data_IF_773272882750
#
_entry.id   IF_773272882750
#
_cell.length_a   1.000
_cell.length_b   1.000
_cell.length_c   1.000
_cell.angle_alpha   90.00
_cell.angle_beta   90.00
_cell.angle_gamma   90.00
#
_symmetry.space_group_name_H-M   'P 1'
#
loop_
_entity.id
_entity.type
_entity.pdbx_description
1 polymer ?
#
# COMPACT_ATOMS: atom_id res chain seq x y z
N UNK A 1 3.44 -5.30 65.48
CA UNK A 1 4.06 -4.45 64.42
C UNK A 1 5.18 -4.32 63.56
N UNK A 2 6.53 -4.31 64.40
CA UNK A 2 7.51 -4.33 63.83
C UNK A 2 7.93 -5.75 63.11
N UNK A 3 7.58 -6.99 63.69
CA UNK A 3 7.19 -8.08 63.06
C UNK A 3 6.56 -8.50 61.56
N UNK A 4 5.70 -7.44 61.45
CA UNK A 4 5.16 -7.58 59.82
C UNK A 4 6.17 -6.41 59.22
N UNK A 5 6.31 -5.61 59.34
CA UNK A 5 7.38 -4.42 58.53
C UNK A 5 8.42 -5.28 58.04
N UNK A 6 9.36 -5.75 58.77
CA UNK A 6 10.22 -6.87 58.21
C UNK A 6 10.01 -8.07 57.51
N UNK A 7 8.90 -8.81 57.87
CA UNK A 7 8.64 -9.70 56.86
C UNK A 7 8.17 -9.12 55.40
N UNK A 8 7.38 -8.00 55.19
CA UNK A 8 6.52 -6.88 54.04
C UNK A 8 8.43 -6.59 53.21
N UNK A 9 9.28 -6.08 53.60
CA UNK A 9 10.15 -5.97 53.34
C UNK A 9 11.12 -6.61 52.75
N UNK A 10 11.56 -8.36 53.66
CA UNK A 10 12.11 -9.43 53.51
C UNK A 10 11.70 -10.02 51.91
N UNK A 11 9.83 -9.96 52.10
CA UNK A 11 8.92 -10.29 50.62
C UNK A 11 9.69 -9.21 49.53
N UNK A 12 9.60 -7.88 49.32
CA UNK A 12 10.10 -6.88 48.82
C UNK A 12 11.26 -7.40 48.13
N UNK A 13 12.27 -7.42 48.85
CA UNK A 13 13.55 -7.87 48.36
C UNK A 13 13.62 -9.15 47.55
N UNK A 14 13.41 -10.06 47.88
CA UNK A 14 13.07 -11.23 47.24
C UNK A 14 12.24 -11.19 45.55
N UNK A 15 11.56 -10.01 44.91
CA UNK A 15 10.90 -9.71 44.27
C UNK A 15 11.89 -8.97 42.95
N UNK A 16 12.52 -8.35 43.69
CA UNK A 16 13.89 -7.65 42.66
C UNK A 16 15.28 -9.17 42.42
N UNK A 17 15.16 -10.01 43.03
CA UNK A 17 16.17 -10.66 42.73
C UNK A 17 16.09 -11.63 41.50
N UNK A 18 14.85 -11.61 41.16
CA UNK A 18 14.18 -12.17 39.59
C UNK A 18 14.28 -11.68 38.33
N UNK A 19 15.02 -10.37 38.82
CA UNK A 19 14.79 -8.85 37.10
C UNK A 19 16.20 -9.05 36.51
N UNK A 20 17.39 -9.93 36.95
CA UNK A 20 18.09 -10.15 36.03
C UNK A 20 19.21 -11.16 35.87
N UNK A 21 18.01 -11.55 34.68
CA UNK A 21 18.24 -13.11 33.71
C UNK A 21 18.73 -11.85 32.50
N UNK A 22 19.54 -11.05 32.24
CA UNK A 22 19.32 -10.41 30.48
C UNK A 22 21.10 -10.97 30.51
N UNK A 23 21.43 -12.05 29.59
CA UNK A 23 22.60 -12.16 28.91
C UNK A 23 22.31 -12.98 27.97
N UNK A 24 21.19 -12.76 27.68
CA UNK A 24 20.32 -12.86 26.49
C UNK A 24 21.62 -12.37 25.37
N UNK A 25 22.82 -12.94 24.88
CA UNK A 25 23.61 -12.08 23.43
C UNK A 25 22.52 -12.66 22.75
N UNK A 26 21.83 -11.71 22.16
CA UNK A 26 20.81 -12.09 20.82
C UNK A 26 22.59 -11.70 19.68
N UNK A 27 23.10 -13.18 19.51
CA UNK A 27 23.30 -13.34 18.30
C UNK A 27 22.66 -12.62 16.84
N UNK A 28 22.92 -11.12 16.11
CA UNK A 28 22.29 -10.97 15.28
C UNK A 28 23.31 -11.85 14.00
N UNK A 29 22.42 -12.53 13.59
CA UNK A 29 22.65 -13.42 11.99
C UNK A 29 23.31 -12.19 11.16
N UNK A 30 24.06 -12.36 10.79
CA UNK A 30 24.17 -11.31 9.24
C UNK A 30 23.16 -11.14 8.65
N UNK A 31 22.25 -10.42 8.30
CA UNK A 31 21.21 -9.86 7.07
C UNK A 31 22.08 -9.71 6.28
N UNK A 32 22.64 -11.11 5.02
CA UNK A 32 23.19 -10.40 4.28
C UNK A 32 21.77 -9.94 3.09
N UNK A 33 21.98 -8.82 3.07
CA UNK A 33 20.80 -8.09 1.84
C UNK A 33 21.15 -7.82 0.66
N UNK A 34 20.74 -9.00 -0.09
CA UNK A 34 20.98 -9.10 -1.37
C UNK A 34 20.05 -8.06 -2.32
N UNK A 35 20.71 -7.42 -2.94
CA UNK A 35 20.20 -5.97 -3.57
C UNK A 35 19.10 -6.85 -5.24
N UNK A 36 17.83 -6.38 -5.05
CA UNK A 36 17.30 -6.93 -6.61
C UNK A 36 18.65 -6.96 -7.46
N UNK A 37 18.12 -7.62 -8.65
CA UNK A 37 19.81 -8.04 -9.84
C UNK A 37 18.54 -6.56 -10.63
N UNK A 38 19.45 -5.61 -11.32
CA UNK A 38 18.58 -4.67 -12.00
C UNK A 38 19.50 -4.81 -13.48
N UNK A 39 18.86 -4.88 -14.77
CA UNK A 39 19.71 -5.03 -15.52
C UNK A 39 19.06 -4.01 -16.39
N UNK A 40 19.78 -3.06 -16.84
CA UNK A 40 19.56 -2.14 -17.66
C UNK A 40 19.32 -2.30 -19.43
N UNK A 41 18.07 -1.89 -19.81
CA UNK A 41 17.70 -1.89 -21.36
C UNK A 41 17.55 -0.44 -21.72
N UNK A 42 17.55 -0.38 -23.43
CA UNK A 42 17.45 1.33 -23.74
C UNK A 42 16.32 1.52 -24.00
N UNK A 43 15.05 0.89 -23.60
CA UNK A 43 13.76 1.29 -22.89
C UNK A 43 13.40 1.61 -21.66
N UNK A 44 14.42 1.17 -20.94
CA UNK A 44 13.58 0.67 -19.41
C UNK A 44 14.70 0.01 -18.93
N UNK A 45 14.19 -0.92 -17.87
CA UNK A 45 14.95 -2.21 -17.06
C UNK A 45 14.39 -2.85 -16.55
N UNK A 46 14.79 -4.18 -16.27
CA UNK A 46 14.56 -5.16 -16.03
C UNK A 46 14.89 -5.42 -14.94
N UNK A 47 14.18 -5.77 -13.32
CA UNK A 47 14.28 -6.24 -12.01
C UNK A 47 13.96 -7.38 -11.56
N UNK A 48 14.75 -8.02 -11.25
CA UNK A 48 14.39 -9.38 -10.29
C UNK A 48 14.48 -9.20 -9.16
N UNK A 49 12.84 -9.15 -8.53
CA UNK A 49 12.88 -8.97 -7.10
C UNK A 49 13.75 -10.24 -5.86
N UNK A 50 14.48 -10.14 -5.26
CA UNK A 50 14.62 -11.23 -4.18
C UNK A 50 13.90 -11.64 -3.46
N UNK A 51 14.29 -12.86 -2.89
CA UNK A 51 12.91 -13.50 -2.22
C UNK A 51 13.05 -13.06 -0.96
N UNK A 52 13.58 -11.98 -0.41
CA UNK A 52 13.50 -11.42 0.74
C UNK A 52 12.58 -10.19 0.36
N UNK A 53 12.57 -9.86 -0.75
CA UNK A 53 11.86 -8.57 -0.85
C UNK A 53 9.78 -9.38 -1.34
N UNK A 54 10.30 -10.54 -1.80
CA UNK A 54 9.11 -11.37 -2.19
C UNK A 54 8.43 -11.78 -0.90
N UNK A 55 9.10 -12.19 -0.03
CA UNK A 55 8.52 -13.01 1.65
C UNK A 55 8.37 -12.03 2.52
N UNK A 56 8.39 -10.22 1.91
CA UNK A 56 8.15 -9.14 2.95
C UNK A 56 7.04 -8.15 2.12
N UNK A 57 6.48 -8.63 0.91
CA UNK A 57 5.40 -8.68 0.44
C UNK A 57 3.98 -9.12 0.29
N UNK A 58 2.90 -8.57 0.07
CA UNK A 58 1.69 -9.14 0.12
C UNK A 58 0.96 -9.28 -1.22
N UNK A 59 1.18 -8.41 -1.76
CA UNK A 59 0.45 -8.06 -3.19
C UNK A 59 1.39 -7.21 -4.26
N UNK A 60 0.92 -6.67 -5.36
CA UNK A 60 1.65 -6.46 -6.34
C UNK A 60 2.32 -5.17 -6.21
N UNK A 61 1.36 -3.82 -5.23
CA UNK A 61 1.97 -2.72 -4.94
C UNK A 61 2.72 -2.76 -4.01
N UNK A 62 3.04 -3.70 -3.24
CA UNK A 62 3.66 -3.41 -1.95
C UNK A 62 5.03 -4.24 -2.42
N UNK A 63 5.64 -5.01 -3.30
CA UNK A 63 6.52 -5.30 -4.01
C UNK A 63 6.92 -3.96 -5.21
N UNK A 64 6.34 -3.45 -5.32
CA UNK A 64 6.46 -2.42 -6.66
C UNK A 64 7.65 -1.49 -5.66
N UNK A 65 6.70 -1.14 -4.42
CA UNK A 65 6.86 -0.02 -3.52
C UNK A 65 8.60 -0.59 -3.15
N UNK A 66 8.52 -1.56 -2.44
CA UNK A 66 9.58 -2.18 -2.29
C UNK A 66 10.99 -2.30 -3.32
N UNK A 67 10.29 -1.82 -4.71
CA UNK A 67 11.73 -1.87 -5.72
C UNK A 67 12.25 0.10 -6.32
N UNK A 68 11.58 1.08 -5.87
CA UNK A 68 11.74 2.31 -5.89
C UNK A 68 11.77 2.58 -7.47
N UNK A 69 10.99 2.34 -7.97
CA UNK A 69 10.57 3.07 -9.60
C UNK A 69 11.33 4.21 -9.73
N UNK A 70 11.80 4.71 -10.37
CA UNK A 70 12.09 5.83 -10.87
C UNK A 70 11.11 6.80 -11.52
N UNK A 71 10.86 8.03 -10.81
CA UNK A 71 9.50 8.79 -11.42
C UNK A 71 8.06 8.30 -11.33
N UNK A 72 8.08 7.40 -10.13
CA UNK A 72 6.93 6.88 -9.28
C UNK A 72 6.47 7.07 -8.38
N UNK A 73 5.31 7.15 -7.60
CA UNK A 73 4.80 7.11 -6.37
C UNK A 73 4.07 6.01 -6.36
N UNK A 74 4.50 5.13 -5.30
CA UNK A 74 3.83 4.20 -5.37
C UNK A 74 3.06 3.98 -3.54
N UNK A 75 1.92 4.15 -3.72
CA UNK A 75 1.06 3.99 -2.69
C UNK A 75 0.31 2.66 -2.16
N UNK A 76 0.96 1.87 -1.54
CA UNK A 76 0.52 0.32 -1.49
C UNK A 76 -0.72 0.78 -0.04
N UNK A 77 -1.08 1.51 0.47
CA UNK A 77 -2.50 1.49 1.26
C UNK A 77 -3.05 2.16 0.38
N UNK A 78 -3.33 3.13 -0.20
CA UNK A 78 -4.12 3.64 -1.28
C UNK A 78 -4.32 2.70 -2.46
N UNK A 79 -3.44 1.68 -2.80
CA UNK A 79 -3.67 1.18 -4.08
C UNK A 79 -3.04 1.72 -5.02
N UNK A 80 -2.61 2.93 -5.39
CA UNK A 80 -2.36 3.79 -6.61
C UNK A 80 -0.93 3.75 -6.59
N UNK A 81 -0.60 4.28 -8.18
CA UNK A 81 0.24 4.52 -8.36
C UNK A 81 0.04 5.71 -9.31
N UNK A 82 0.87 6.79 -9.07
CA UNK A 82 1.16 8.06 -9.34
C UNK A 82 2.60 8.17 -10.07
N UNK A 83 2.57 8.87 -11.47
CA UNK A 83 3.30 9.92 -11.87
C UNK A 83 3.85 11.18 -11.31
N UNK A 84 5.43 11.34 -11.02
CA UNK A 84 5.76 12.07 -10.13
C UNK A 84 6.23 13.53 -11.06
N UNK A 85 6.93 13.33 -12.47
CA UNK A 85 7.17 13.68 -13.71
C UNK A 85 6.08 14.91 -14.56
N UNK A 86 4.84 14.28 -14.09
CA UNK A 86 3.13 14.29 -15.18
C UNK A 86 3.47 14.49 -16.83
N UNK A 87 4.47 13.73 -16.99
CA UNK A 87 4.68 13.22 -18.38
C UNK A 87 3.62 12.07 -18.76
N UNK A 88 2.85 11.85 -18.21
CA UNK A 88 1.50 10.96 -18.32
C UNK A 88 1.25 9.76 -17.54
N UNK A 89 0.22 8.73 -18.09
CA UNK A 89 -0.18 7.68 -17.17
C UNK A 89 0.85 6.89 -16.81
N UNK A 90 0.34 5.76 -15.90
CA UNK A 90 0.88 4.48 -15.81
C UNK A 90 0.64 3.50 -16.22
N UNK A 91 1.08 2.50 -16.78
CA UNK A 91 -0.13 0.99 -17.44
C UNK A 91 0.58 0.12 -16.67
N UNK A 92 -0.33 -1.04 -15.97
CA UNK A 92 0.27 -2.03 -15.61
C UNK A 92 -0.16 -3.31 -15.94
N UNK A 93 1.03 -4.49 -16.31
CA UNK A 93 0.87 -5.32 -17.38
C UNK A 93 1.05 -6.38 -16.53
N UNK A 94 0.45 -7.46 -16.42
CA UNK A 94 0.86 -8.67 -16.09
C UNK A 94 0.94 -10.14 -16.94
N UNK A 95 2.14 -10.38 -17.11
CA UNK A 95 2.54 -11.32 -18.55
C UNK A 95 1.95 -10.80 -19.95
N UNK A 96 2.39 -8.88 -20.19
CA UNK A 96 1.87 -8.50 -21.40
C UNK A 96 0.30 -8.34 -21.27
N UNK A 97 -0.80 -8.70 -20.25
CA UNK A 97 -1.80 -8.22 -20.28
C UNK A 97 -2.25 -7.13 -19.47
N UNK A 98 -2.84 -6.34 -20.09
CA UNK A 98 -3.50 -5.09 -19.03
C UNK A 98 -4.19 -5.55 -17.55
N UNK A 99 -3.68 -4.64 -16.57
CA UNK A 99 -4.60 -5.31 -15.33
C UNK A 99 -4.72 -4.23 -14.34
N UNK A 100 -6.15 -4.39 -13.77
CA UNK A 100 -6.22 -3.27 -13.25
C UNK A 100 -6.09 -3.28 -11.25
N UNK A 101 -6.55 -2.84 -10.35
CA UNK A 101 -6.56 -2.67 -9.08
C UNK A 101 -6.53 -4.68 -8.18
N UNK A 102 -7.88 -4.99 -8.79
CA UNK A 102 -7.97 -6.11 -8.44
C UNK A 102 -6.81 -7.35 -8.62
N UNK A 103 -6.03 -7.58 -10.17
CA UNK A 103 -5.54 -8.26 -10.45
C UNK A 103 -4.05 -7.95 -9.77
N UNK A 104 -3.78 -6.92 -9.21
CA UNK A 104 -2.65 -6.49 -8.75
C UNK A 104 -2.72 -6.92 -7.14
N UNK A 105 -3.84 -6.59 -6.63
CA UNK A 105 -3.93 -6.95 -5.01
C UNK A 105 -3.81 -8.81 -5.18
N UNK A 106 -4.61 -9.07 -6.09
CA UNK A 106 -4.58 -10.87 -6.20
C UNK A 106 -3.00 -11.69 -6.70
N UNK A 107 -2.20 -10.50 -6.76
CA UNK A 107 -1.27 -11.15 -7.51
C UNK A 107 -0.23 -11.63 -6.00
N UNK A 108 0.45 -13.05 -5.58
CA UNK A 108 1.30 -13.60 -5.09
C UNK A 108 2.83 -13.22 -5.69
N UNK A 109 3.52 -12.34 -4.95
CA UNK A 109 5.11 -12.03 -5.02
C UNK A 109 5.88 -12.93 -4.83
N UNK A 110 5.75 -14.10 -4.67
CA UNK A 110 6.21 -15.00 -4.76
C UNK A 110 6.61 -16.08 -5.84
N UNK A 111 5.25 -15.93 -6.76
CA UNK A 111 5.14 -16.24 -8.21
C UNK A 111 5.76 -15.12 -9.22
N UNK A 112 6.40 -13.57 -8.96
CA UNK A 112 6.94 -12.61 -9.50
C UNK A 112 8.24 -13.34 -9.99
N UNK A 113 8.73 -13.69 -11.27
CA UNK A 113 10.06 -13.89 -11.95
C UNK A 113 10.72 -12.87 -12.11
N UNK A 114 10.41 -11.47 -12.66
CA UNK A 114 10.90 -10.60 -13.21
C UNK A 114 9.79 -9.65 -13.02
N UNK A 115 10.46 -8.27 -13.51
CA UNK A 115 9.45 -7.12 -13.33
C UNK A 115 10.14 -5.45 -14.53
N UNK A 116 9.34 -5.64 -15.69
CA UNK A 116 10.30 -5.07 -16.44
C UNK A 116 9.36 -3.54 -16.32
N UNK A 117 10.13 -2.66 -16.13
CA UNK A 117 10.06 -1.12 -15.93
C UNK A 117 10.38 -0.25 -17.46
N UNK A 118 9.38 -0.34 -18.52
CA UNK A 118 9.61 0.37 -19.18
C UNK A 118 9.67 2.23 -19.44
N UNK A 119 10.60 3.27 -19.49
CA UNK A 119 10.30 4.49 -19.57
C UNK A 119 10.18 4.89 -20.15
N UNK A 120 10.16 4.55 -21.54
CA UNK A 120 9.98 5.51 -22.78
C UNK A 120 9.15 4.15 -23.89
N UNK A 121 7.34 3.95 -23.79
CA UNK A 121 7.07 2.93 -23.76
C UNK A 121 6.72 2.87 -25.37
N UNK A 122 6.57 4.48 -26.06
CA UNK A 122 6.37 4.63 -27.44
C UNK A 122 5.11 4.51 -27.65
N UNK A 123 4.31 4.57 -28.71
CA UNK A 123 3.26 4.60 -28.93
C UNK A 123 2.19 3.49 -29.11
N UNK A 124 3.06 2.33 -28.98
CA UNK A 124 2.57 0.83 -29.12
C UNK A 124 1.73 0.50 -27.73
N UNK A 125 2.20 1.62 -26.64
CA UNK A 125 1.57 1.37 -25.30
C UNK A 125 0.16 2.04 -25.29
N UNK A 126 -0.19 3.12 -26.25
CA UNK A 126 -1.19 4.01 -26.39
C UNK A 126 -0.95 5.29 -25.95
N UNK A 127 -1.73 6.13 -26.36
CA UNK A 127 -1.64 7.82 -26.01
C UNK A 127 -1.21 7.60 -24.73
N UNK A 128 -0.70 8.96 -23.91
CA UNK A 128 -0.60 9.78 -22.90
C UNK A 128 -0.03 8.35 -21.83
N UNK A 129 0.54 7.24 -22.19
CA UNK A 129 1.33 6.47 -21.52
C UNK A 129 2.61 6.79 -20.73
N UNK A 130 3.09 7.34 -20.31
CA UNK A 130 4.61 7.92 -19.74
C UNK A 130 5.69 6.68 -19.32
N UNK A 131 4.79 5.56 -18.69
CA UNK A 131 5.74 4.41 -18.03
C UNK A 131 4.34 3.05 -18.07
N UNK A 132 5.79 1.91 -18.15
CA UNK A 132 4.89 0.57 -18.66
C UNK A 132 5.39 -0.27 -17.27
N UNK A 133 4.46 -0.60 -16.66
CA UNK A 133 5.11 -2.01 -15.83
C UNK A 133 5.01 -3.01 -15.90
N UNK A 134 5.18 -3.59 -16.68
CA UNK A 134 5.02 -5.19 -16.96
C UNK A 134 5.60 -6.58 -15.80
N UNK A 135 4.70 -7.44 -15.35
CA UNK A 135 4.85 -8.31 -13.95
C UNK A 135 5.12 -9.30 -14.53
N UNK A 136 6.34 -10.58 -14.77
CA UNK A 136 6.07 -11.53 -15.26
C UNK A 136 6.17 -12.64 -14.31
N UNK A 137 4.91 -12.99 -14.51
CA UNK A 137 5.51 -13.86 -12.83
C UNK A 137 5.23 -16.10 -13.87
N UNK A 138 5.78 -16.36 -12.78
CA UNK A 138 5.96 -17.76 -12.95
C UNK A 138 4.62 -18.52 -12.74
N UNK A 139 4.47 -19.56 -13.94
CA UNK A 139 2.72 -20.16 -13.44
C UNK A 139 2.97 -21.32 -12.37
N UNK A 140 2.27 -21.21 -11.90
CA UNK A 140 1.93 -21.79 -10.84
C UNK A 140 0.74 -23.06 -10.98
N UNK A 141 1.42 -24.28 -11.49
CA UNK A 141 0.69 -25.34 -11.86
C UNK A 141 -0.46 -25.56 -11.36
N UNK A 142 -0.87 -25.71 -10.08
CA UNK A 142 -1.51 -25.25 -9.20
C UNK A 142 -1.53 -24.50 -7.81
N UNK A 143 -2.40 -23.66 -7.60
CA UNK A 143 -3.37 -23.35 -6.06
C UNK A 143 -3.87 -22.62 -6.15
N UNK A 144 -4.27 -21.81 -5.38
CA UNK A 144 -5.45 -20.92 -4.63
C UNK A 144 -4.26 -19.71 -4.37
N UNK A 145 -5.09 -18.44 -4.28
CA UNK A 145 -4.99 -17.04 -3.60
C UNK A 145 -6.26 -17.00 -3.30
N UNK A 146 -6.86 -16.36 -1.52
CA UNK A 146 -7.53 -15.52 -1.42
C UNK A 146 -7.25 -14.45 -0.45
N UNK A 147 -7.46 -13.79 -0.58
CA UNK A 147 -7.27 -12.16 0.33
C UNK A 147 -8.72 -11.35 0.24
N UNK A 148 -8.51 -10.67 1.55
CA UNK A 148 -9.30 -9.13 1.70
C UNK A 148 -8.18 -8.30 1.94
N UNK A 149 -9.21 -7.29 1.32
CA UNK A 149 -8.81 -5.60 1.71
C UNK A 149 -9.65 -4.71 2.37
N UNK A 150 -9.22 -3.83 3.36
CA UNK A 150 -9.90 -3.26 3.81
C UNK A 150 -9.84 -2.10 4.33
N UNK A 151 -10.16 -0.86 3.79
CA UNK A 151 -9.72 0.62 3.95
C UNK A 151 -10.68 1.40 4.88
N UNK A 152 -10.52 1.76 6.14
CA UNK A 152 -11.34 2.59 6.87
C UNK A 152 -11.42 4.04 7.28
N UNK A 153 -12.14 4.72 7.05
CA UNK A 153 -11.66 6.15 7.68
C UNK A 153 -12.30 6.07 8.93
N UNK A 154 -11.35 6.28 10.23
CA UNK A 154 -11.64 6.54 11.72
C UNK A 154 -12.82 7.97 11.89
N UNK A 155 -12.06 8.85 11.00
CA UNK A 155 -13.04 10.14 11.11
C UNK A 155 -14.55 10.46 10.71
N UNK A 156 -14.80 10.20 9.48
CA UNK A 156 -15.70 9.79 8.77
C UNK A 156 -16.27 8.63 8.52
N UNK A 157 -17.46 8.19 8.31
CA UNK A 157 -17.69 6.72 8.29
C UNK A 157 -18.08 6.65 7.08
N UNK A 158 -16.50 6.11 6.60
CA UNK A 158 -16.11 5.60 4.98
C UNK A 158 -15.56 4.43 5.39
N UNK A 159 -15.83 3.39 4.40
CA UNK A 159 -15.04 2.38 4.22
C UNK A 159 -14.88 2.09 3.16
N UNK A 160 -14.30 0.97 2.73
CA UNK A 160 -13.75 0.33 1.27
C UNK A 160 -13.70 -1.50 1.95
N UNK A 161 -14.25 -2.12 1.03
CA UNK A 161 -14.04 -3.57 1.25
C UNK A 161 -13.37 -4.36 0.12
N UNK A 162 -12.73 -5.26 0.04
CA UNK A 162 -12.57 -5.98 -1.04
C UNK A 162 -12.21 -7.51 -0.93
N UNK A 163 -13.02 -8.28 -1.25
CA UNK A 163 -12.62 -9.83 -1.25
C UNK A 163 -12.36 -10.39 -2.43
N UNK A 164 -10.82 -11.00 -2.32
CA UNK A 164 -10.47 -11.64 -3.74
C UNK A 164 -10.03 -12.85 -3.92
N UNK A 165 -10.33 -13.75 -5.03
CA UNK A 165 -9.72 -15.50 -4.90
C UNK A 165 -9.39 -15.49 -6.23
N UNK A 166 -8.14 -16.58 -6.59
CA UNK A 166 -8.04 -16.81 -7.79
C UNK A 166 -7.49 -17.95 -7.44
N UNK A 167 -7.55 -19.03 -8.36
CA UNK A 167 -7.48 -20.32 -8.35
C UNK A 167 -6.99 -20.85 -9.54
N UNK A 168 -5.92 -22.02 -9.81
CA UNK A 168 -4.94 -22.27 -10.75
C UNK A 168 -4.74 -23.56 -11.08
N UNK A 169 -5.53 -24.34 -11.79
CA UNK A 169 -5.28 -25.56 -11.97
C UNK A 169 -5.08 -25.96 -13.70
N UNK A 170 -3.64 -26.30 -14.03
CA UNK A 170 -3.10 -26.79 -15.28
C UNK A 170 -2.97 -25.28 -15.96
N UNK A 171 -4.02 -26.03 -16.80
CA UNK A 171 -3.75 -24.39 -18.35
C UNK A 171 -4.77 -23.22 -17.57
N UNK A 172 -5.72 -23.67 -16.73
CA UNK A 172 -6.98 -22.63 -16.76
C UNK A 172 -6.55 -22.06 -14.83
N UNK A 173 -7.36 -20.68 -15.09
CA UNK A 173 -6.90 -19.78 -14.07
C UNK A 173 -8.19 -19.23 -13.91
N UNK A 174 -8.81 -19.14 -13.12
CA UNK A 174 -10.45 -18.57 -12.63
C UNK A 174 -9.73 -17.23 -11.23
N UNK A 175 -10.61 -16.41 -11.56
CA UNK A 175 -10.31 -15.56 -10.17
C UNK A 175 -12.01 -14.95 -10.33
N UNK A 176 -11.81 -14.22 -9.08
CA UNK A 176 -13.07 -13.71 -8.42
C UNK A 176 -12.58 -12.21 -7.81
N UNK A 177 -13.31 -11.04 -7.63
CA UNK A 177 -13.37 -9.83 -6.99
C UNK A 177 -14.55 -9.27 -6.36
N UNK A 178 -14.71 -8.90 -5.30
CA UNK A 178 -16.25 -8.14 -5.04
C UNK A 178 -15.70 -7.07 -4.24
N UNK A 179 -16.07 -6.20 -4.65
CA UNK A 179 -15.74 -5.15 -4.03
C UNK A 179 -17.13 -4.02 -3.43
N UNK A 180 -16.63 -3.70 -2.24
CA UNK A 180 -17.94 -2.99 -1.55
C UNK A 180 -17.06 -1.27 -0.89
N UNK A 181 -18.18 -0.60 -0.82
CA UNK A 181 -18.12 0.47 -0.39
C UNK A 181 -19.15 1.26 0.13
N UNK A 182 -18.67 2.21 1.02
CA UNK A 182 -19.88 2.75 2.39
C UNK A 182 -19.57 3.84 2.28
N UNK A 183 -20.35 5.30 2.09
CA UNK A 183 -19.83 6.42 2.79
C UNK A 183 -21.04 6.92 3.37
N UNK A 184 -20.80 7.33 4.65
CA UNK A 184 -22.28 8.15 5.13
C UNK A 184 -21.50 9.99 4.91
N UNK A 185 -22.94 10.37 3.70
CA UNK A 185 -22.50 11.79 3.99
C UNK A 185 -23.18 12.80 5.02
N UNK A 186 -22.39 13.55 5.99
CA UNK A 186 -22.79 14.70 6.71
C UNK A 186 -23.75 15.16 6.69
N UNK A 187 -23.34 15.87 5.08
CA UNK A 187 -23.59 17.43 4.59
C UNK A 187 -22.74 18.18 5.02
N UNK A 188 -22.10 18.64 4.31
CA UNK A 188 -21.71 19.97 4.79
C UNK A 188 -22.31 21.64 4.98
N UNK A 189 -21.79 21.97 6.19
CA UNK A 189 -22.54 23.17 6.38
C UNK A 189 -21.26 24.39 6.45
N UNK A 190 -21.61 25.40 5.41
CA UNK A 190 -20.86 26.63 5.30
C UNK A 190 -21.60 27.88 5.37
N UNK A 191 -21.05 28.51 6.08
CA UNK A 191 -21.79 29.95 6.74
C UNK A 191 -20.56 31.06 5.89
N UNK A 192 -20.91 31.96 4.96
CA UNK A 192 -20.62 32.54 4.48
C UNK A 192 -20.74 34.04 5.01
N UNK A 193 -20.62 35.27 5.74
CA UNK A 193 -20.53 36.37 6.04
C UNK A 193 -19.83 37.12 5.00
N UNK A 194 -20.69 38.31 4.26
CA UNK A 194 -20.09 39.21 3.63
C UNK A 194 -20.86 41.09 3.90
N UNK A 195 -20.10 41.26 4.48
CA UNK A 195 -19.92 43.14 4.75
C UNK A 195 -19.78 43.67 3.68
N UNK A 196 -20.80 44.43 3.59
CA UNK A 196 -20.61 45.73 2.12
C UNK A 196 -20.83 47.20 2.90
N UNK A 197 -19.95 48.02 3.10
CA UNK A 197 -20.36 49.32 3.19
C UNK A 197 -20.48 50.27 2.32
N UNK A 198 -21.55 50.95 2.40
CA UNK A 198 -22.80 51.67 1.30
C UNK A 198 -21.97 53.42 1.24
N UNK A 199 -22.16 53.94 0.19
CA UNK A 199 -21.40 54.72 0.01
C UNK A 199 -21.94 56.59 0.90
N UNK A 200 -23.20 55.79 1.73
CA UNK A 200 -23.76 56.50 2.63
C UNK A 200 -23.25 56.55 4.35
N UNK A 201 -22.21 55.23 3.86
CA UNK A 201 -21.73 54.93 5.52
C UNK A 201 -22.08 53.57 6.30
N UNK A 202 -23.64 53.37 5.53
CA UNK A 202 -24.16 51.65 6.67
C UNK A 202 -23.51 50.65 5.66
N UNK A 203 -23.79 49.97 6.70
CA UNK A 203 -23.18 48.56 6.61
C UNK A 203 -23.98 47.27 6.80
N UNK A 204 -24.07 46.77 5.58
CA UNK A 204 -24.86 45.95 4.92
C UNK A 204 -24.42 44.44 5.31
N UNK A 205 -24.96 43.36 5.97
CA UNK A 205 -24.38 42.01 6.37
C UNK A 205 -25.14 41.12 5.52
N UNK A 206 -24.68 40.34 4.94
CA UNK A 206 -24.84 38.77 4.14
C UNK A 206 -24.99 38.16 4.65
N UNK A 207 -25.42 36.90 5.34
CA UNK A 207 -25.10 35.82 5.88
C UNK A 207 -25.57 34.68 4.66
N UNK A 208 -24.72 34.06 4.01
CA UNK A 208 -25.52 32.95 3.55
C UNK A 208 -24.95 31.41 4.24
N UNK A 209 -26.10 30.67 4.26
CA UNK A 209 -26.08 29.58 5.03
C UNK A 209 -26.35 28.20 4.04
N UNK A 210 -25.23 27.89 3.51
CA UNK A 210 -25.37 26.55 2.42
C UNK A 210 -25.24 24.91 3.67
N UNK A 211 -26.19 24.11 2.71
CA UNK A 211 -26.17 22.80 2.94
C UNK A 211 -26.54 22.18 1.95
N UNK A 212 -25.08 21.15 1.53
CA UNK A 212 -25.31 20.15 0.45
C UNK A 212 -25.23 19.09 1.59
#
# INVERSE_FOLDING_TARGET
MKRLITTSVILFFAFCAYAQDTNKTITLHEITVKAAKVVNRPDGMTIYPTDAQKQASNNGYSILEKLTLANLRIDNINHTISVIDNRGGVQIRINGIVVGKQEMLALDPKEIAKIEFINNPGVRYGDGIAYVIDIHTRRSESGYTLGTDITSALTSMQGDGMVYGKLNKGKNEWSFSYDMSGYKNNGSKSTQLAEYTLTDGSIHTIERNDIE
#
